data_IF_249792810862
#
_entry.id   IF_249792810862
#
_cell.length_a   1.000
_cell.length_b   1.000
_cell.length_c   1.000
_cell.angle_alpha   90.00
_cell.angle_beta   90.00
_cell.angle_gamma   90.00
#
_symmetry.space_group_name_H-M   'P 1'
#
loop_
_entity.id
_entity.type
_entity.pdbx_description
1 polymer ?
#
# COMPACT_ATOMS: atom_id res chain seq x y z
N UNK A 1 -21.04 -9.13 -3.34
CA UNK A 1 -21.29 -8.82 -4.68
C UNK A 1 -21.65 -7.79 -5.10
N UNK A 2 -22.28 -6.99 -4.82
CA UNK A 2 -22.46 -5.27 -5.36
C UNK A 2 -21.48 -4.57 -5.06
N UNK A 3 -20.33 -4.51 -4.39
CA UNK A 3 -19.41 -4.08 -4.04
C UNK A 3 -17.96 -4.24 -5.07
N UNK A 4 -18.04 -5.15 -5.72
CA UNK A 4 -16.70 -6.27 -6.37
C UNK A 4 -17.14 -5.72 -7.85
N UNK A 5 -17.97 -4.50 -8.11
CA UNK A 5 -18.76 -4.13 -9.33
C UNK A 5 -17.92 -2.64 -9.33
N UNK A 6 -18.09 -2.21 -8.13
CA UNK A 6 -17.20 -1.00 -8.25
C UNK A 6 -15.38 -0.62 -8.55
N UNK A 7 -15.19 -1.86 -7.90
CA UNK A 7 -13.79 -2.05 -8.15
C UNK A 7 -13.60 -2.48 -9.25
N UNK A 8 -14.35 -2.63 -10.35
CA UNK A 8 -13.83 -3.10 -12.34
C UNK A 8 -14.72 -1.67 -12.98
N UNK A 9 -14.94 -0.90 -12.04
CA UNK A 9 -15.09 0.85 -13.32
C UNK A 9 -14.43 1.49 -13.25
N UNK A 10 -13.65 1.56 -14.28
CA UNK A 10 -12.71 2.12 -15.21
C UNK A 10 -13.23 3.63 -15.40
N UNK A 11 -14.33 4.19 -14.72
CA UNK A 11 -14.82 5.55 -15.03
C UNK A 11 -14.57 6.58 -13.79
N UNK A 12 -14.69 5.61 -12.47
CA UNK A 12 -14.74 6.70 -11.32
C UNK A 12 -13.79 6.63 -10.48
N UNK A 13 -13.16 7.65 -10.18
CA UNK A 13 -12.74 7.82 -8.63
C UNK A 13 -13.28 7.59 -7.16
N UNK A 14 -11.92 6.53 -6.90
CA UNK A 14 -12.94 6.23 -5.54
C UNK A 14 -11.70 5.68 -4.37
N UNK A 15 -12.18 6.54 -3.13
CA UNK A 15 -11.10 5.44 -1.85
C UNK A 15 -11.92 4.03 -1.46
N UNK A 16 -11.27 3.08 -1.24
CA UNK A 16 -11.92 2.05 -0.42
C UNK A 16 -10.66 1.95 0.61
N UNK A 17 -10.78 2.04 1.81
CA UNK A 17 -9.97 1.21 2.82
C UNK A 17 -10.26 0.24 2.88
N UNK A 18 -9.42 -0.82 3.03
CA UNK A 18 -9.21 -2.19 3.13
C UNK A 18 -9.14 -2.55 4.49
N UNK A 19 -8.72 -1.85 5.18
CA UNK A 19 -8.12 -1.81 6.78
C UNK A 19 -7.86 -0.14 7.10
N UNK A 20 -7.43 -0.52 8.71
CA UNK A 20 -7.34 0.81 9.76
C UNK A 20 -8.04 1.91 9.35
N UNK A 21 -9.26 1.71 9.46
CA UNK A 21 -10.32 2.63 9.51
C UNK A 21 -11.36 2.06 10.32
N UNK A 22 -11.46 2.88 11.55
CA UNK A 22 -12.24 2.19 13.13
C UNK A 22 -12.04 1.58 13.75
N UNK A 23 -10.34 1.24 13.06
CA UNK A 23 -9.62 0.46 14.02
C UNK A 23 -7.89 0.36 14.45
N UNK A 24 -6.94 0.42 15.00
CA UNK A 24 -5.82 0.28 14.81
C UNK A 24 -5.10 -0.50 14.61
N UNK A 25 -3.67 -0.27 13.65
CA UNK A 25 -3.58 -1.08 12.59
C UNK A 25 -4.06 -1.41 11.44
N UNK A 26 -3.60 -2.00 10.50
CA UNK A 26 -4.02 -2.96 9.40
C UNK A 26 -4.06 -1.71 8.60
N UNK A 27 -3.19 -0.96 8.13
CA UNK A 27 -3.44 -0.03 7.46
C UNK A 27 -2.80 0.05 5.83
N UNK A 28 -4.41 0.20 4.70
CA UNK A 28 -4.29 -0.66 3.79
C UNK A 28 -5.44 -0.13 2.81
N UNK A 29 -5.10 0.63 1.97
CA UNK A 29 -5.99 1.67 1.18
C UNK A 29 -5.71 1.27 -0.33
N UNK A 30 -7.24 1.33 -1.35
CA UNK A 30 -6.67 1.03 -2.46
C UNK A 30 -7.88 2.43 -2.82
N UNK A 31 -6.62 3.27 -3.98
CA UNK A 31 -6.93 4.46 -4.55
C UNK A 31 -7.35 3.86 -5.88
N UNK A 32 -8.30 4.30 -6.80
CA UNK A 32 -8.54 4.45 -7.83
C UNK A 32 -8.56 5.91 -8.43
N UNK A 33 -7.77 6.21 -9.74
CA UNK A 33 -7.91 7.65 -10.39
C UNK A 33 -8.00 6.74 -12.04
N UNK A 34 -9.58 6.85 -12.25
CA UNK A 34 -9.92 6.74 -14.19
C UNK A 34 -9.89 5.58 -14.05
N UNK A 35 -9.76 4.32 -12.85
CA UNK A 35 -9.46 3.01 -13.15
C UNK A 35 -7.92 2.73 -12.90
N UNK A 36 -7.02 3.68 -12.86
CA UNK A 36 -6.08 3.07 -12.27
C UNK A 36 -5.69 3.02 -10.81
N UNK A 37 -5.38 1.85 -10.57
CA UNK A 37 -5.80 1.36 -9.23
C UNK A 37 -4.38 1.87 -8.15
N UNK A 38 -4.07 1.74 -7.30
CA UNK A 38 -3.12 2.24 -6.57
C UNK A 38 -3.22 1.95 -5.05
N UNK A 39 -2.51 0.82 -4.71
CA UNK A 39 -2.64 0.24 -3.18
C UNK A 39 -1.34 1.16 -2.09
N UNK A 40 -1.83 1.72 -1.07
CA UNK A 40 -1.20 2.57 0.25
C UNK A 40 -1.38 1.26 1.25
N UNK A 41 -0.01 1.34 1.61
CA UNK A 41 -0.17 0.76 2.38
C UNK A 41 0.00 -0.96 2.58
N UNK A 42 0.54 -1.95 3.39
CA UNK A 42 0.19 -2.83 3.25
C UNK A 42 0.12 -4.19 4.91
N UNK A 43 -0.11 -3.25 6.15
CA UNK A 43 0.14 -3.71 7.58
C UNK A 43 -0.51 -4.56 8.35
N UNK A 44 -0.29 -4.88 9.34
CA UNK A 44 -0.76 -5.88 10.19
C UNK A 44 -1.83 -4.57 11.63
N UNK A 45 -2.39 -5.52 11.95
CA UNK A 45 -3.31 -5.26 12.85
C UNK A 45 -2.58 -6.52 14.33
N UNK A 46 -2.70 -5.81 15.72
CA UNK A 46 -2.41 -6.67 16.38
C UNK A 46 -3.98 -7.58 16.98
N UNK A 47 -4.06 -8.77 17.07
CA UNK A 47 -5.21 -9.26 17.67
C UNK A 47 -5.58 -9.20 18.84
N UNK A 48 -6.81 -8.73 19.36
CA UNK A 48 -7.34 -8.61 20.48
C UNK A 48 -7.53 -10.00 21.31
N UNK A 49 -8.33 -10.12 22.54
CA UNK A 49 -8.49 -11.03 23.17
C UNK A 49 -9.55 -11.75 22.87
N UNK A 50 -10.15 -11.26 21.82
CA UNK A 50 -11.57 -11.84 20.89
C UNK A 50 -10.96 -13.15 19.91
N UNK A 51 -10.10 -13.43 20.04
CA UNK A 51 -9.15 -14.52 18.74
C UNK A 51 -8.05 -14.96 19.11
N UNK A 52 -8.25 -16.09 20.39
CA UNK A 52 -7.64 -16.86 21.49
C UNK A 52 -6.56 -17.43 20.41
N UNK A 53 -5.32 -17.35 20.48
CA UNK A 53 -4.42 -17.88 19.66
C UNK A 53 -4.07 -17.35 18.26
N UNK A 54 -4.32 -15.87 17.93
CA UNK A 54 -4.32 -15.18 16.70
C UNK A 54 -3.33 -14.12 16.95
N UNK A 55 -1.86 -13.91 17.14
CA UNK A 55 -1.11 -12.64 17.55
C UNK A 55 -1.37 -11.76 16.52
N UNK A 56 -1.87 -11.65 15.07
CA UNK A 56 -1.50 -10.82 14.03
C UNK A 56 -2.86 -11.22 13.45
N UNK A 57 -3.33 -10.11 12.80
CA UNK A 57 -4.51 -10.31 11.42
C UNK A 57 -3.66 -9.28 10.62
N UNK A 58 -4.10 -9.49 9.12
CA UNK A 58 -3.85 -8.43 8.07
C UNK A 58 -5.42 -8.30 7.26
N UNK A 59 -5.28 -7.17 6.89
CA UNK A 59 -6.77 -6.50 5.69
C UNK A 59 -6.27 -7.70 4.71
N UNK A 60 -7.17 -8.10 4.33
CA UNK A 60 -7.77 -9.04 3.54
C UNK A 60 -7.14 -8.65 1.80
N UNK A 61 -5.87 -9.77 1.03
CA UNK A 61 -5.05 -8.58 0.47
C UNK A 61 -5.80 -9.16 -1.19
N UNK A 62 -6.56 -10.21 -1.15
CA UNK A 62 -7.34 -10.79 -2.35
C UNK A 62 -8.40 -9.83 -2.86
N UNK A 63 -8.67 -8.69 -1.83
CA UNK A 63 -9.86 -7.58 -2.30
C UNK A 63 -9.39 -7.03 -3.63
N UNK A 64 -7.84 -6.86 -3.79
CA UNK A 64 -7.22 -6.04 -5.01
C UNK A 64 -6.69 -7.33 -5.64
N UNK A 65 -5.51 -8.05 -4.98
CA UNK A 65 -5.23 -9.20 -6.18
C UNK A 65 -5.81 -10.13 -6.79
N UNK A 66 -7.74 -10.21 -6.55
CA UNK A 66 -8.48 -10.91 -7.46
C UNK A 66 -9.23 -10.31 -8.53
N UNK A 67 -9.13 -8.73 -8.52
CA UNK A 67 -9.65 -7.83 -8.91
C UNK A 67 -9.25 -8.02 -10.93
N UNK A 68 -10.59 -7.67 -11.40
CA UNK A 68 -10.17 -7.34 -12.93
C UNK A 68 -9.33 -6.56 -13.33
N UNK A 69 -9.36 -5.46 -12.53
CA UNK A 69 -7.95 -4.54 -12.79
C UNK A 69 -7.17 -4.53 -11.82
N UNK A 70 -5.80 -4.62 -12.32
CA UNK A 70 -4.89 -5.06 -11.21
C UNK A 70 -4.57 -3.73 -10.77
N UNK A 71 -4.00 -3.22 -9.58
CA UNK A 71 -2.88 -2.47 -9.26
C UNK A 71 -2.20 -2.35 -10.10
N UNK A 72 -1.75 -0.92 -10.26
CA UNK A 72 -0.74 -0.27 -11.10
C UNK A 72 0.70 -0.46 -10.26
N UNK A 73 0.81 -0.28 -8.85
CA UNK A 73 1.43 0.02 -8.24
C UNK A 73 1.05 -0.15 -7.10
N UNK A 74 1.91 -0.47 -5.35
CA UNK A 74 2.10 -0.21 -3.72
C UNK A 74 2.79 0.62 -3.85
N UNK A 75 2.22 1.58 -2.78
CA UNK A 75 3.20 2.89 -1.85
C UNK A 75 3.07 2.90 -0.57
N UNK A 76 4.51 2.76 -0.25
CA UNK A 76 4.68 2.50 1.50
C UNK A 76 4.66 4.09 1.98
N UNK A 77 4.46 4.40 2.64
CA UNK A 77 4.42 5.32 3.14
C UNK A 77 5.62 5.68 4.38
N UNK A 78 5.90 4.67 5.01
CA UNK A 78 7.19 4.34 6.03
C UNK A 78 7.34 2.91 6.71
N UNK A 79 7.99 2.74 7.27
CA UNK A 79 8.65 1.17 8.02
C UNK A 79 7.81 0.93 9.19
N UNK A 80 6.45 1.52 10.16
CA UNK A 80 6.31 0.82 10.98
C UNK A 80 5.35 -0.69 10.07
N UNK A 81 5.27 -1.49 11.59
CA UNK A 81 4.25 -2.80 10.99
C UNK A 81 2.71 -2.25 10.87
N UNK A 82 2.40 -1.64 11.09
CA UNK A 82 0.99 -1.28 10.98
C UNK A 82 0.70 -0.74 9.55
N UNK A 83 1.96 -1.02 9.01
CA UNK A 83 2.13 0.02 7.34
C UNK A 83 2.23 -1.19 6.50
N UNK A 84 3.63 -1.89 6.69
CA UNK A 84 4.41 -2.82 6.01
C UNK A 84 4.56 -4.20 6.38
N UNK A 85 3.96 -4.31 7.53
CA UNK A 85 4.19 -5.56 8.51
C UNK A 85 3.24 -6.89 7.48
N UNK A 86 2.41 -6.33 6.78
CA UNK A 86 1.13 -7.53 5.87
C UNK A 86 2.14 -7.58 4.89
N UNK A 87 2.93 -7.29 4.14
CA UNK A 87 3.63 -7.62 3.09
C UNK A 87 4.19 -9.34 3.21
N UNK A 88 4.50 -9.37 4.63
CA UNK A 88 5.21 -10.40 4.11
C UNK A 88 4.57 -11.91 4.26
N UNK A 89 2.87 -11.57 4.36
CA UNK A 89 1.88 -12.94 4.09
C UNK A 89 1.73 -12.87 2.41
N UNK A 90 2.03 -11.94 1.86
CA UNK A 90 1.16 -11.88 0.06
C UNK A 90 2.07 -11.26 -0.89
N UNK A 91 3.54 -11.06 0.06
CA UNK A 91 4.49 -10.41 -0.99
C UNK A 91 4.56 -11.16 -2.84
N UNK A 92 4.71 -12.32 -2.49
CA UNK A 92 5.18 -13.36 -3.44
C UNK A 92 3.94 -13.25 -4.39
N UNK A 93 2.63 -12.94 -4.24
CA UNK A 93 1.73 -12.80 -5.17
C UNK A 93 1.30 -11.46 -5.95
N UNK A 94 2.42 -10.25 -5.59
CA UNK A 94 2.43 -9.27 -6.02
C UNK A 94 3.33 -9.39 -7.12
N UNK A 95 2.61 -8.97 -8.36
CA UNK A 95 3.02 -8.34 -9.92
C UNK A 95 3.01 -7.46 -9.67
N UNK A 96 3.11 -5.98 -9.71
CA UNK A 96 3.15 -4.71 -9.47
C UNK A 96 4.25 -4.10 -8.92
N UNK A 97 4.88 -3.21 -9.10
CA UNK A 97 6.39 -1.86 -8.20
C UNK A 97 5.57 -1.55 -6.85
N UNK A 98 6.45 -1.33 -6.13
CA UNK A 98 6.67 -0.99 -4.79
C UNK A 98 7.12 0.33 -4.60
N UNK A 99 7.03 1.33 -4.42
CA UNK A 99 7.36 2.81 -4.52
C UNK A 99 7.42 2.96 -2.83
N UNK A 100 8.73 3.78 -2.17
CA UNK A 100 9.17 3.72 -1.31
C UNK A 100 9.96 4.45 -0.88
N UNK A 101 10.29 5.42 0.13
CA UNK A 101 11.82 5.82 0.17
C UNK A 101 13.07 4.72 0.59
N UNK A 102 13.54 5.58 0.71
CA UNK A 102 15.19 4.39 0.73
C UNK A 102 15.64 3.89 2.53
N UNK A 103 15.12 4.45 3.18
CA UNK A 103 14.75 4.03 4.76
C UNK A 103 13.79 2.87 5.01
N UNK A 104 12.64 3.41 4.06
CA UNK A 104 11.60 2.10 4.30
C UNK A 104 12.01 0.47 3.40
N UNK A 105 12.52 0.98 2.10
CA UNK A 105 13.01 -0.09 1.58
C UNK A 105 14.27 -0.95 2.77
N UNK A 106 15.42 -0.46 3.02
CA UNK A 106 16.45 -0.93 3.82
C UNK A 106 15.57 -1.67 5.08
N UNK A 107 14.82 -0.79 5.80
CA UNK A 107 13.81 -2.07 6.88
C UNK A 107 13.27 -3.10 6.01
N UNK A 108 12.74 -3.20 4.60
CA UNK A 108 11.85 -4.21 4.53
C UNK A 108 12.73 -5.07 3.93
N UNK A 109 13.81 -4.95 3.27
CA UNK A 109 14.99 -5.47 2.91
C UNK A 109 15.58 -6.75 4.00
N UNK A 110 15.68 -5.88 5.35
CA UNK A 110 17.03 -6.27 6.41
C UNK A 110 15.86 -7.68 6.77
N UNK A 111 14.45 -7.26 6.75
CA UNK A 111 13.43 -8.15 7.23
C UNK A 111 13.11 -9.41 6.31
N UNK A 112 12.99 -9.29 4.64
CA UNK A 112 12.79 -10.06 3.97
C UNK A 112 13.69 -10.73 3.48
N UNK A 113 15.22 -10.79 3.86
CA UNK A 113 16.24 -11.03 2.93
C UNK A 113 16.43 -12.49 2.74
N UNK A 114 15.66 -13.07 2.86
CA UNK A 114 15.37 -14.68 2.44
C UNK A 114 14.49 -14.77 0.89
N UNK A 115 13.69 -13.78 0.37
CA UNK A 115 12.97 -14.09 -0.83
C UNK A 115 13.90 -13.30 -2.00
N UNK A 116 13.73 -14.61 -3.00
CA UNK A 116 14.28 -14.58 -4.26
C UNK A 116 13.85 -12.99 -5.25
N UNK A 117 14.72 -12.44 -5.59
CA UNK A 117 14.25 -11.26 -6.51
C UNK A 117 13.06 -10.30 -5.53
N UNK A 118 13.41 -10.28 -4.32
CA UNK A 118 12.96 -9.25 -3.58
C UNK A 118 13.24 -7.75 -4.49
N UNK A 119 14.38 -7.26 -4.40
CA UNK A 119 14.85 -5.66 -4.45
C UNK A 119 14.19 -5.32 -5.82
N UNK A 120 13.75 -6.57 -6.67
CA UNK A 120 13.19 -6.13 -8.49
C UNK A 120 11.74 -5.82 -8.44
N UNK A 121 11.35 -5.89 -7.04
CA UNK A 121 9.81 -5.16 -7.51
C UNK A 121 9.67 -3.86 -6.47
N UNK A 122 11.27 -3.54 -5.91
CA UNK A 122 11.27 -2.10 -5.57
C UNK A 122 11.30 -0.52 -5.94
N UNK A 123 11.09 0.42 -6.30
CA UNK A 123 11.61 1.29 -6.91
C UNK A 123 11.24 2.53 -5.49
N UNK A 124 12.34 3.12 -5.59
CA UNK A 124 13.02 4.36 -4.73
C UNK A 124 12.55 5.12 -5.14
N UNK A 125 11.84 6.14 -4.30
CA UNK A 125 11.13 7.41 -4.27
C UNK A 125 12.14 8.29 -3.56
N UNK A 126 12.57 9.76 -3.76
CA UNK A 126 13.05 11.08 -3.60
C UNK A 126 11.27 11.48 -3.03
N UNK A 127 12.24 12.55 -2.19
CA UNK A 127 10.93 13.66 -1.60
C UNK A 127 11.11 14.20 -2.50
N UNK A 128 9.62 14.61 -2.78
CA UNK A 128 9.03 15.36 -3.89
C UNK A 128 9.54 15.10 -5.17
N UNK A 129 10.03 13.58 -5.35
CA UNK A 129 9.66 13.24 -6.50
C UNK A 129 8.68 13.27 -7.08
N UNK A 130 8.41 13.99 -8.22
CA UNK A 130 6.84 13.48 -9.17
C UNK A 130 6.92 11.93 -9.90
N UNK A 131 6.06 11.31 -9.46
CA UNK A 131 6.23 9.40 -10.29
C UNK A 131 5.12 9.22 -11.27
N UNK A 132 4.93 9.80 -12.14
CA UNK A 132 3.60 9.67 -13.36
C UNK A 132 2.77 8.02 -13.62
N UNK A 133 2.03 8.18 -14.13
CA UNK A 133 1.06 7.38 -14.31
C UNK A 133 0.53 8.34 -15.34
N UNK A 134 -0.69 6.86 -16.02
CA UNK A 134 -1.76 7.75 -16.75
C UNK A 134 -2.76 8.83 -16.78
N UNK A 135 -3.27 8.84 -15.77
CA UNK A 135 -4.70 9.26 -14.92
C UNK A 135 -3.96 10.31 -13.77
N UNK A 136 -2.60 10.29 -13.37
CA UNK A 136 -2.40 10.46 -11.69
C UNK A 136 -0.58 10.97 -11.89
N UNK A 137 -0.41 11.57 -10.88
CA UNK A 137 0.80 11.62 -10.32
C UNK A 137 1.17 11.40 -9.03
N UNK A 138 1.92 11.13 -8.21
CA UNK A 138 2.27 11.15 -6.55
C UNK A 138 3.67 11.63 -6.50
N UNK A 139 3.65 12.60 -5.29
CA UNK A 139 4.95 12.70 -4.77
C UNK A 139 4.91 12.03 -2.86
N UNK A 140 6.10 11.66 -2.61
CA UNK A 140 6.39 11.06 -1.44
C UNK A 140 6.63 12.64 -0.69
N UNK A 141 6.10 13.22 0.33
CA UNK A 141 6.14 14.04 0.75
C UNK A 141 6.60 13.94 2.86
N UNK A 142 8.27 14.41 3.09
CA UNK A 142 8.46 14.17 4.39
C UNK A 142 7.35 14.67 5.49
N UNK A 143 7.24 13.94 6.63
CA UNK A 143 6.34 14.17 7.55
C UNK A 143 6.97 13.87 8.99
N UNK A 144 6.38 14.40 9.75
CA UNK A 144 7.00 14.40 10.86
C UNK A 144 6.49 13.05 11.74
N UNK A 145 7.21 12.06 12.74
CA UNK A 145 6.38 10.55 13.18
C UNK A 145 7.63 9.65 13.75
N UNK A 146 7.17 8.97 15.07
CA UNK A 146 8.39 7.93 15.54
C UNK A 146 9.15 7.21 14.87
N UNK A 147 9.64 7.55 13.78
CA UNK A 147 10.17 6.80 12.99
C UNK A 147 11.10 7.48 12.10
N UNK A 148 12.34 6.81 11.65
CA UNK A 148 13.48 7.70 10.35
C UNK A 148 12.49 7.77 9.15
N UNK A 149 12.28 8.77 8.77
CA UNK A 149 11.94 9.11 6.80
C UNK A 149 10.53 8.93 6.91
N UNK A 150 9.43 8.98 7.31
CA UNK A 150 8.33 8.99 7.28
C UNK A 150 7.78 10.12 6.24
N UNK A 151 6.79 9.30 5.67
CA UNK A 151 6.18 10.33 4.08
C UNK A 151 4.60 10.12 4.05
N UNK A 152 4.32 11.09 4.35
CA UNK A 152 2.70 11.39 3.75
C UNK A 152 2.81 11.11 1.51
N UNK A 153 1.69 11.33 1.48
CA UNK A 153 1.29 11.02 0.00
C UNK A 153 0.53 12.02 -0.78
N UNK A 154 0.63 12.64 -1.81
CA UNK A 154 0.17 13.89 -2.48
C UNK A 154 -0.21 13.23 -3.77
N UNK A 155 -1.08 12.93 -3.80
CA UNK A 155 -1.62 12.66 -5.07
C UNK A 155 -1.95 13.87 -6.05
N UNK A 156 -1.72 14.07 -7.18
CA UNK A 156 -1.91 14.97 -8.21
C UNK A 156 -2.99 14.23 -9.33
N UNK A 157 -4.47 14.99 -10.04
CA UNK A 157 -5.46 14.36 -10.74
C UNK A 157 -5.77 15.19 -11.77
N UNK A 158 -5.95 15.14 -12.69
CA UNK A 158 -6.87 15.91 -13.84
C UNK A 158 -7.66 16.45 -13.10
N UNK A 159 -8.43 16.15 -11.90
CA UNK A 159 -9.47 16.70 -10.93
C UNK A 159 -9.06 17.84 -10.50
N UNK A 160 -7.96 17.64 -9.92
CA UNK A 160 -7.46 18.38 -8.75
C UNK A 160 -6.45 17.37 -7.90
N UNK A 161 -6.25 18.01 -6.75
CA UNK A 161 -5.01 17.89 -5.60
C UNK A 161 -5.76 16.92 -4.05
#
# INVERSE_FOLDING_TARGET
MKNLELLNNKNNNYFLPIGGIGEIGGNNYLYSFKGEQIIVDGGISFADDSLPGVDITIPDPYIFLNTSIKPKAMILTHAHEDHVGGLEYYFDKIDFPIYCNQFTFSYIKHKFNKKKDFEKKFVIVEDFQEVEFENFSFQLIPTTHSIPDPTGIFFKTLEGN
#
